data_IF_241327342265
#
_entry.id   IF_241327342265
#
_cell.length_a   1.000
_cell.length_b   1.000
_cell.length_c   1.000
_cell.angle_alpha   90.00
_cell.angle_beta   90.00
_cell.angle_gamma   90.00
#
_symmetry.space_group_name_H-M   'P 1'
#
loop_
_entity.id
_entity.type
_entity.pdbx_description
1 polymer ?
#
# COMPACT_ATOMS: atom_id res chain seq x y z
N UNK A 1 -10.35 -10.99 7.51
CA UNK A 1 -9.23 -11.08 6.30
C UNK A 1 -9.48 -10.54 5.61
N UNK A 2 -10.49 -9.72 5.00
CA UNK A 2 -10.71 -8.61 4.06
C UNK A 2 -9.82 -7.42 4.74
N UNK A 3 -10.53 -6.95 5.97
CA UNK A 3 -10.16 -5.68 6.62
C UNK A 3 -8.66 -5.70 7.25
N UNK A 4 -8.05 -6.52 7.77
CA UNK A 4 -7.24 -7.02 8.41
C UNK A 4 -5.58 -7.03 6.96
N UNK A 5 -6.16 -7.25 5.62
CA UNK A 5 -5.32 -7.23 4.36
C UNK A 5 -5.02 -6.07 3.94
N UNK A 6 -6.50 -5.06 4.30
CA UNK A 6 -6.46 -3.49 3.37
C UNK A 6 -5.65 -2.84 4.76
N UNK A 7 -5.83 -3.15 6.17
CA UNK A 7 -5.21 -2.18 7.05
C UNK A 7 -3.70 -2.45 7.34
N UNK A 8 -3.11 -3.63 6.92
CA UNK A 8 -1.79 -4.06 6.81
C UNK A 8 -1.15 -3.34 4.89
N UNK A 9 -1.91 -3.71 4.24
CA UNK A 9 -1.69 -2.96 2.96
C UNK A 9 -0.97 -1.46 3.25
N UNK A 10 -2.56 -0.71 4.05
CA UNK A 10 -2.55 0.43 3.86
C UNK A 10 -1.20 1.00 4.99
N UNK A 11 -1.09 0.25 6.15
CA UNK A 11 0.58 0.87 7.17
C UNK A 11 1.08 0.47 5.82
N UNK A 12 1.75 -0.41 5.26
CA UNK A 12 3.60 -0.71 4.60
C UNK A 12 3.34 0.29 3.95
N UNK A 13 2.45 0.49 3.00
CA UNK A 13 2.63 1.41 2.36
C UNK A 13 2.26 3.07 2.26
N UNK A 14 2.00 3.52 3.20
CA UNK A 14 2.09 4.90 4.46
C UNK A 14 3.46 4.81 4.78
N UNK A 15 4.12 3.48 5.25
CA UNK A 15 5.39 3.35 6.10
C UNK A 15 6.60 3.83 5.26
N UNK A 16 6.57 3.92 3.99
CA UNK A 16 7.00 4.58 2.93
C UNK A 16 7.74 5.65 2.42
N UNK A 17 8.09 6.69 1.75
CA UNK A 17 7.84 7.93 1.65
C UNK A 17 7.83 8.50 0.49
N UNK A 18 7.55 7.42 -0.80
CA UNK A 18 6.98 6.91 -2.15
C UNK A 18 6.30 6.05 -1.91
N UNK A 19 5.33 5.81 -2.86
CA UNK A 19 4.88 4.82 -3.40
C UNK A 19 5.55 3.58 -4.53
N UNK A 20 5.72 2.66 -4.40
CA UNK A 20 6.69 1.72 -4.97
C UNK A 20 5.68 0.81 -5.59
N UNK A 21 6.37 0.37 -7.09
CA UNK A 21 5.92 -0.78 -7.61
C UNK A 21 5.54 -2.20 -6.64
N UNK A 22 6.36 -2.56 -5.82
CA UNK A 22 6.39 -3.36 -5.12
C UNK A 22 7.09 -3.73 -3.94
N UNK A 23 6.72 -4.40 -3.02
CA UNK A 23 7.41 -4.74 -1.40
C UNK A 23 7.37 -6.00 -1.35
N UNK A 24 8.46 -6.30 -0.50
CA UNK A 24 9.10 -7.16 0.41
C UNK A 24 7.75 -8.13 1.01
N UNK A 25 7.46 -9.36 1.14
CA UNK A 25 6.25 -10.20 1.63
C UNK A 25 6.05 -10.14 3.37
N UNK A 26 7.71 -10.02 3.70
CA UNK A 26 7.85 -10.68 4.80
C UNK A 26 8.01 -9.26 5.03
N UNK A 27 9.13 -8.00 4.87
CA UNK A 27 9.54 -6.93 5.71
C UNK A 27 8.97 -5.83 5.13
N UNK A 28 7.93 -5.47 4.07
CA UNK A 28 7.14 -4.78 3.45
C UNK A 28 8.12 -3.38 3.40
N UNK A 29 9.56 -4.01 3.23
CA UNK A 29 10.67 -3.12 2.29
C UNK A 29 10.65 -3.08 0.88
N UNK A 30 10.72 -2.21 0.31
CA UNK A 30 10.68 -1.82 -1.21
C UNK A 30 12.35 -1.84 -1.31
N UNK A 31 12.58 -2.86 -2.06
CA UNK A 31 13.86 -2.70 -3.29
C UNK A 31 14.10 -1.92 -3.60
N UNK A 32 15.57 -1.59 -4.28
CA UNK A 32 16.25 -0.25 -4.53
C UNK A 32 15.75 -0.33 -6.34
N UNK A 33 15.27 -1.46 -6.59
CA UNK A 33 15.01 -1.64 -8.12
C UNK A 33 13.87 -1.94 -8.25
N UNK A 34 12.90 -1.26 -7.62
CA UNK A 34 11.35 -0.95 -7.40
C UNK A 34 11.32 0.63 -7.97
N UNK A 35 10.43 0.55 -8.82
CA UNK A 35 10.22 1.89 -9.37
C UNK A 35 9.39 3.16 -8.26
N UNK A 36 10.02 3.96 -8.19
CA UNK A 36 9.67 5.27 -7.09
C UNK A 36 8.72 5.61 -7.88
N UNK A 37 7.65 6.68 -7.13
CA UNK A 37 6.75 7.31 -7.21
C UNK A 37 5.62 6.52 -8.70
N UNK A 38 5.65 5.58 -8.22
CA UNK A 38 4.73 4.42 -8.54
C UNK A 38 3.14 4.71 -8.93
N UNK A 39 2.28 5.39 -10.00
CA UNK A 39 1.06 6.07 -10.09
C UNK A 39 0.07 5.10 -9.63
N UNK A 40 -0.15 3.77 -10.55
CA UNK A 40 -0.70 2.61 -9.63
C UNK A 40 -0.48 2.17 -8.55
N UNK A 41 0.31 2.39 -7.45
CA UNK A 41 -0.06 2.17 -5.77
C UNK A 41 -0.35 3.17 -5.25
N UNK A 42 0.04 4.61 -5.77
CA UNK A 42 -0.88 5.48 -5.08
C UNK A 42 -2.23 5.73 -5.55
N UNK A 43 -2.63 5.23 -6.78
CA UNK A 43 -3.83 5.33 -6.85
C UNK A 43 -4.69 4.50 -6.16
N UNK A 44 -4.56 3.38 -6.15
CA UNK A 44 -4.95 2.06 -5.70
C UNK A 44 -4.61 1.98 -3.76
N UNK A 45 -3.85 2.81 -3.07
CA UNK A 45 -3.81 3.42 -1.78
C UNK A 45 -4.74 4.05 -1.53
N UNK A 46 -4.88 5.45 -2.59
CA UNK A 46 -6.16 6.47 -2.31
C UNK A 46 -7.51 5.68 -2.16
N UNK A 47 -7.64 4.98 -3.01
CA UNK A 47 -8.92 4.25 -3.48
C UNK A 47 -8.93 3.23 -1.89
N UNK A 48 -8.06 2.21 -1.69
CA UNK A 48 -8.54 1.41 -0.45
C UNK A 48 -8.66 1.81 0.86
N UNK A 49 -7.93 2.79 1.23
CA UNK A 49 -7.99 3.98 2.26
C UNK A 49 -9.75 4.52 2.02
N UNK A 50 -10.26 5.42 1.03
CA UNK A 50 -11.27 5.73 1.28
C UNK A 50 -12.04 4.66 1.61
N UNK A 51 -12.34 3.18 0.64
CA UNK A 51 -13.48 2.49 1.19
C UNK A 51 -13.24 1.40 2.71
N UNK A 52 -11.61 1.84 3.17
CA UNK A 52 -11.58 1.17 4.79
C UNK A 52 -12.26 2.40 5.75
N UNK A 53 -12.07 3.80 5.15
CA UNK A 53 -12.80 4.93 5.70
C UNK A 53 -14.37 4.38 5.79
N UNK A 54 -14.59 3.93 4.78
CA UNK A 54 -16.20 3.91 5.09
C UNK A 54 -17.02 3.09 5.31
N UNK A 55 -15.85 1.86 5.98
CA UNK A 55 -16.17 0.71 6.00
C UNK A 55 -16.51 -0.71 5.27
N UNK A 56 -16.22 -0.20 3.97
CA UNK A 56 -16.50 -0.85 2.73
C UNK A 56 -15.47 -2.25 2.71
N UNK A 57 -14.58 -2.40 3.21
CA UNK A 57 -13.45 -2.89 3.17
C UNK A 57 -12.90 -3.46 4.69
#
# INVERSE_FOLDING_TARGET
MARELADRTLEMVAANPNAREYYHPETGEPPASAAPCFGWTAALFIDLAIQRARGLV
#
